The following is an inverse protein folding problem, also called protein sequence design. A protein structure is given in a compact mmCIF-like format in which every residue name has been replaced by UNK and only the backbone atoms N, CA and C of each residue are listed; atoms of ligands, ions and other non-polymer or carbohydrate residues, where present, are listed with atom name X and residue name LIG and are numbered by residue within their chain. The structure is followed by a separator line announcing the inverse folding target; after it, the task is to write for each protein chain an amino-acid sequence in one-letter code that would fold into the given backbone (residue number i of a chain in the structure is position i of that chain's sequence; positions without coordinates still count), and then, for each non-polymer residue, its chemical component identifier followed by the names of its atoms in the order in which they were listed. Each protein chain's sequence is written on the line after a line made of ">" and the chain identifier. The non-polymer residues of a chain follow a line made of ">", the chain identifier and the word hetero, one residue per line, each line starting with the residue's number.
data_IF_830889813103
#
_entry.id   IF_830889813103
#
_cell.length_a   1.000
_cell.length_b   1.000
_cell.length_c   1.000
_cell.angle_alpha   90.00
_cell.angle_beta   90.00
_cell.angle_gamma   90.00
#
_symmetry.space_group_name_H-M   'P 1'
#
loop_
_entity.id
_entity.type
_entity.pdbx_description
1 polymer ?
#
# COMPACT_ATOMS: atom_id res chain seq x y z
N UNK A 1 -14.78 31.30 10.59
CA UNK A 1 -13.84 31.64 8.98
C UNK A 1 -14.15 30.07 8.64
N UNK A 2 -14.14 29.76 7.26
CA UNK A 2 -13.55 28.13 7.30
C UNK A 2 -12.71 28.64 6.34
N UNK A 3 -11.46 27.27 6.36
CA UNK A 3 -10.49 27.63 5.16
C UNK A 3 -10.33 26.70 3.85
N UNK A 4 -11.49 25.62 3.73
CA UNK A 4 -12.35 25.55 2.26
C UNK A 4 -13.45 24.92 2.35
N UNK A 5 -14.31 25.56 1.55
CA UNK A 5 -15.46 25.22 1.34
C UNK A 5 -15.87 24.46 0.27
N UNK A 6 -16.06 23.10 0.27
CA UNK A 6 -16.77 22.39 -0.94
C UNK A 6 -18.50 22.16 -1.20
N UNK A 7 -18.61 22.91 -1.95
CA UNK A 7 -19.95 22.17 -2.53
C UNK A 7 -20.84 21.22 -3.37
N UNK A 8 -21.67 21.14 -3.40
CA UNK A 8 -22.67 20.11 -4.42
C UNK A 8 -21.66 19.07 -4.38
N UNK A 9 -21.10 18.12 -3.43
CA UNK A 9 -20.76 16.64 -2.98
C UNK A 9 -21.43 15.85 -3.02
N UNK A 10 -21.72 14.60 -4.19
CA UNK A 10 -21.87 13.64 -4.04
C UNK A 10 -20.66 13.03 -3.35
N UNK A 11 -21.25 11.41 -2.46
CA UNK A 11 -20.92 11.56 -1.34
C UNK A 11 -20.92 9.76 -1.34
N UNK A 12 -19.98 8.54 -1.21
CA UNK A 12 -19.98 7.24 -1.02
C UNK A 12 -21.41 6.79 -0.53
N UNK A 13 -21.96 6.07 -0.82
CA UNK A 13 -23.19 5.48 0.15
C UNK A 13 -23.98 6.37 0.70
N UNK A 14 -24.54 7.85 0.45
CA UNK A 14 -25.27 8.76 0.95
C UNK A 14 -26.05 9.39 -0.23
N UNK A 15 -27.16 9.66 -0.01
CA UNK A 15 -28.37 10.28 -1.00
C UNK A 15 -28.21 11.74 -1.42
N UNK A 16 -28.23 12.22 -2.70
CA UNK A 16 -28.34 13.54 -2.14
C UNK A 16 -27.10 14.58 -2.33
N UNK A 17 -26.73 15.82 -2.90
CA UNK A 17 -25.63 16.69 -2.48
C UNK A 17 -25.58 17.05 -1.10
N UNK A 18 -24.42 17.34 -0.57
CA UNK A 18 -23.80 17.54 0.54
C UNK A 18 -22.47 18.81 0.18
N UNK A 19 -22.22 19.11 1.29
CA UNK A 19 -21.79 20.75 1.80
C UNK A 19 -20.41 20.40 2.64
N UNK A 20 -19.40 20.33 2.40
CA UNK A 20 -17.87 19.98 3.00
C UNK A 20 -17.10 21.52 3.78
N UNK A 21 -17.47 21.56 5.09
CA UNK A 21 -16.40 22.45 5.26
C UNK A 21 -15.13 22.38 6.24
N UNK A 22 -14.11 22.80 5.92
CA UNK A 22 -12.52 22.52 6.20
C UNK A 22 -11.73 23.84 7.12
N UNK A 23 -11.65 23.57 8.50
CA UNK A 23 -11.12 24.48 9.13
C UNK A 23 -9.93 23.67 9.92
N UNK A 24 -8.47 24.27 9.44
CA UNK A 24 -7.27 23.99 10.40
C UNK A 24 -6.89 22.64 10.48
N UNK A 25 -6.91 22.35 9.07
CA UNK A 25 -6.64 20.81 8.91
C UNK A 25 -7.49 19.69 9.16
N UNK A 26 -8.76 20.09 9.64
CA UNK A 26 -10.09 19.53 10.13
C UNK A 26 -11.57 19.12 9.02
N UNK A 27 -11.77 18.23 9.27
CA UNK A 27 -13.47 18.54 8.22
C UNK A 27 -14.18 19.25 9.33
N UNK A 28 -14.87 20.00 9.52
CA UNK A 28 -15.23 20.54 10.38
C UNK A 28 -16.74 20.58 10.34
N UNK A 29 -17.67 20.16 9.16
CA UNK A 29 -18.78 20.10 8.82
C UNK A 29 -18.66 19.61 7.90
N UNK A 30 -19.93 18.18 7.64
CA UNK A 30 -20.87 17.67 6.35
C UNK A 30 -22.26 18.20 6.90
N UNK A 31 -22.73 18.74 5.76
CA UNK A 31 -24.42 19.04 5.49
C UNK A 31 -25.07 19.55 4.18
N UNK A 32 -26.17 18.91 4.38
CA UNK A 32 -26.80 18.86 2.88
C UNK A 32 -27.54 20.53 2.73
N UNK A 33 -27.79 21.34 4.16
CA UNK A 33 -27.94 22.72 4.47
C UNK A 33 -26.93 23.53 3.60
N UNK A 34 -27.53 24.69 3.34
CA UNK A 34 -26.51 25.83 2.80
C UNK A 34 -25.55 26.25 3.79
N UNK A 35 -24.22 26.13 3.74
CA UNK A 35 -23.19 26.92 4.76
C UNK A 35 -22.99 28.32 4.19
N UNK A 36 -24.04 29.53 5.10
CA UNK A 36 -23.94 30.71 4.90
C UNK A 36 -22.42 31.76 5.63
N UNK A 37 -21.15 30.47 6.11
CA UNK A 37 -20.50 31.25 6.23
C UNK A 37 -19.08 31.92 4.98
N UNK A 38 -18.24 32.86 5.59
CA UNK A 38 -17.28 32.86 4.93
C UNK A 38 -16.21 31.62 4.56
N UNK A 39 -15.40 31.10 3.56
CA UNK A 39 -14.34 30.29 3.44
C UNK A 39 -13.40 30.97 2.43
N UNK A 40 -12.16 30.47 2.73
CA UNK A 40 -10.70 31.06 2.24
C UNK A 40 -11.02 30.71 0.74
N UNK A 41 -11.27 29.22 0.65
CA UNK A 41 -11.44 29.11 -0.95
C UNK A 41 -12.85 28.69 -1.06
N UNK A 42 -13.42 28.32 -2.14
CA UNK A 42 -14.77 27.85 -2.62
C UNK A 42 -14.66 26.50 -3.55
N UNK A 43 -14.82 25.74 -3.35
CA UNK A 43 -15.05 24.39 -4.57
C UNK A 43 -15.92 23.97 -4.99
N UNK A 44 -16.59 24.34 -6.21
CA UNK A 44 -17.75 23.28 -6.75
C UNK A 44 -17.39 21.48 -7.01
N UNK A 45 -18.11 21.16 -6.37
CA UNK A 45 -18.31 19.91 -6.64
C UNK A 45 -18.76 19.01 -8.10
N UNK A 46 -19.83 20.13 -8.34
CA UNK A 46 -20.35 19.77 -9.55
C UNK A 46 -21.62 18.78 -9.28
N UNK A 47 -21.14 17.79 -8.09
CA UNK A 47 -22.01 16.52 -8.42
C UNK A 47 -21.40 15.33 -8.33
N UNK A 48 -19.81 15.36 -8.48
CA UNK A 48 -18.98 15.11 -8.65
C UNK A 48 -18.79 14.01 -7.22
N UNK A 49 -17.88 12.43 -7.07
CA UNK A 49 -18.33 12.08 -5.91
C UNK A 49 -16.62 13.05 -5.15
N UNK A 50 -16.83 13.02 -3.82
CA UNK A 50 -15.88 13.49 -2.37
C UNK A 50 -16.01 11.83 -2.12
N UNK A 51 -14.42 11.65 -1.79
CA UNK A 51 -13.97 10.67 -1.15
C UNK A 51 -12.95 10.87 -0.07
N UNK A 52 -12.09 9.96 0.72
CA UNK A 52 -11.32 9.73 1.24
C UNK A 52 -10.12 9.51 -0.04
N UNK A 53 -9.09 9.89 0.69
CA UNK A 53 -7.79 9.85 -0.33
C UNK A 53 -7.39 8.42 -0.49
N UNK A 54 -7.03 8.14 -1.93
CA UNK A 54 -6.48 6.66 -1.94
C UNK A 54 -5.17 6.15 -0.72
N UNK A 55 -4.54 5.04 -0.88
CA UNK A 55 -3.59 4.49 0.26
C UNK A 55 -3.34 3.58 -0.47
N UNK A 56 -1.59 3.74 -0.59
CA UNK A 56 -0.72 2.37 -1.09
C UNK A 56 -0.30 1.86 -0.25
N UNK A 57 -0.69 0.84 0.35
CA UNK A 57 0.36 0.00 1.16
C UNK A 57 1.49 -1.08 1.08
N UNK A 58 1.32 -1.34 -0.08
CA UNK A 58 2.64 -1.72 -0.53
C UNK A 58 2.98 -1.20 -1.79
N UNK A 59 4.62 -0.95 -2.13
CA UNK A 59 5.05 0.09 -3.13
C UNK A 59 6.66 0.13 -2.92
N UNK A 60 7.27 -0.60 -3.78
CA UNK A 60 8.44 -0.76 -3.85
C UNK A 60 9.10 0.88 -4.50
N UNK A 61 9.35 1.38 -3.75
CA UNK A 61 9.63 2.64 -4.33
C UNK A 61 11.24 2.63 -4.70
N UNK A 62 12.23 2.44 -3.76
CA UNK A 62 14.07 2.03 -3.99
C UNK A 62 14.11 1.84 -5.56
N UNK A 63 13.49 1.22 -6.32
CA UNK A 63 13.51 0.30 -7.73
C UNK A 63 12.50 0.84 -8.54
N UNK A 64 11.71 1.59 -8.49
CA UNK A 64 10.86 2.12 -9.45
C UNK A 64 11.65 2.87 -11.00
N UNK A 65 11.05 2.88 -12.08
CA UNK A 65 11.30 2.72 -13.06
C UNK A 65 13.39 2.37 -13.87
N UNK A 66 13.06 0.91 -13.13
CA UNK A 66 14.63 0.09 -13.39
C UNK A 66 13.99 -0.73 -14.60
N UNK A 67 12.78 -0.92 -15.05
CA UNK A 67 12.55 -2.42 -16.05
C UNK A 67 13.68 -1.88 -17.46
N UNK A 68 13.72 -0.94 -18.00
CA UNK A 68 14.91 -0.89 -18.78
C UNK A 68 16.60 -1.11 -18.39
N UNK A 69 16.83 -1.54 -16.94
CA UNK A 69 18.15 -1.48 -17.09
C UNK A 69 18.18 -3.29 -16.26
N UNK A 70 16.92 -3.90 -16.88
CA UNK A 70 16.80 -5.26 -16.57
C UNK A 70 16.66 -5.97 -18.10
N UNK A 71 17.32 -7.28 -18.20
CA UNK A 71 16.56 -8.28 -19.18
C UNK A 71 15.04 -8.42 -18.82
N UNK A 72 14.80 -9.36 -20.21
CA UNK A 72 12.88 -9.72 -20.13
C UNK A 72 13.19 -10.63 -19.08
N UNK A 73 14.50 -11.67 -18.65
CA UNK A 73 14.25 -12.89 -18.57
C UNK A 73 13.82 -13.50 -16.98
N UNK A 74 14.22 -12.01 -15.90
CA UNK A 74 13.25 -11.60 -14.67
C UNK A 74 11.98 -11.80 -15.01
N UNK A 75 10.90 -11.03 -15.79
CA UNK A 75 9.97 -10.82 -15.84
C UNK A 75 9.42 -11.83 -16.08
N UNK A 76 9.59 -12.60 -17.46
CA UNK A 76 9.42 -14.08 -17.75
C UNK A 76 9.52 -14.83 -16.49
N UNK A 77 10.02 -15.21 -15.69
CA UNK A 77 10.07 -15.91 -14.80
C UNK A 77 9.57 -15.91 -13.27
N UNK A 78 9.17 -14.48 -13.07
CA UNK A 78 7.80 -14.35 -12.31
C UNK A 78 6.48 -14.40 -12.46
N UNK A 79 5.94 -14.39 -13.73
CA UNK A 79 4.92 -14.22 -14.32
C UNK A 79 4.59 -15.39 -15.01
N UNK A 80 5.33 -16.55 -14.65
CA UNK A 80 4.91 -18.00 -15.35
C UNK A 80 3.85 -18.73 -14.32
N UNK A 81 2.99 -19.60 -15.55
CA UNK A 81 1.85 -20.12 -14.55
C UNK A 81 1.54 -20.33 -13.31
N UNK A 82 2.33 -20.92 -13.11
CA UNK A 82 2.64 -21.21 -11.15
C UNK A 82 3.52 -20.82 -10.67
N UNK A 83 3.64 -19.51 -10.88
CA UNK A 83 4.78 -19.31 -9.95
C UNK A 83 6.04 -20.01 -9.91
N UNK A 84 6.22 -21.11 -10.16
CA UNK A 84 7.66 -21.99 -10.05
C UNK A 84 8.92 -21.17 -10.12
N UNK A 85 9.18 -20.27 -10.70
CA UNK A 85 10.13 -19.62 -11.03
C UNK A 85 10.26 -18.47 -9.75
N UNK A 86 9.68 -18.27 -9.16
CA UNK A 86 10.30 -17.02 -8.48
C UNK A 86 11.01 -16.63 -7.19
N UNK A 87 11.53 -17.65 -6.96
CA UNK A 87 13.04 -17.46 -6.47
C UNK A 87 13.91 -16.85 -7.49
N UNK A 88 14.07 -17.60 -8.45
CA UNK A 88 14.59 -17.44 -9.73
C UNK A 88 14.39 -15.82 -10.39
N UNK A 89 13.13 -15.43 -10.42
CA UNK A 89 12.84 -14.13 -10.47
C UNK A 89 13.83 -12.98 -9.79
N UNK A 90 13.83 -13.05 -8.37
CA UNK A 90 14.16 -12.29 -7.23
C UNK A 90 15.92 -12.03 -7.65
N UNK A 91 16.26 -13.40 -7.73
CA UNK A 91 18.04 -13.78 -8.04
C UNK A 91 18.30 -12.60 -9.45
N UNK A 92 17.82 -12.80 -10.56
CA UNK A 92 17.43 -12.12 -11.64
C UNK A 92 17.45 -10.90 -11.53
N UNK A 93 16.19 -10.28 -10.59
CA UNK A 93 15.62 -8.88 -10.09
C UNK A 93 17.21 -8.27 -9.24
N UNK A 94 17.83 -9.00 -8.54
CA UNK A 94 18.87 -8.59 -7.35
C UNK A 94 19.71 -7.93 -8.20
N UNK A 95 20.25 -8.44 -9.39
CA UNK A 95 21.11 -7.23 -10.26
C UNK A 95 20.91 -5.83 -10.57
N UNK A 96 20.23 -5.24 -10.13
CA UNK A 96 19.85 -4.37 -10.40
C UNK A 96 20.71 -3.49 -9.28
N UNK A 97 20.32 -4.11 -8.27
CA UNK A 97 20.82 -3.41 -6.75
C UNK A 97 22.53 -3.14 -7.23
N UNK A 98 23.21 -3.81 -7.46
CA UNK A 98 24.66 -3.67 -8.38
C UNK A 98 24.83 -2.52 -8.51
N UNK A 99 23.83 -2.13 -9.05
CA UNK A 99 24.04 0.08 -9.76
C UNK A 99 23.38 0.56 -8.63
N UNK A 100 22.32 0.57 -7.62
CA UNK A 100 22.31 1.58 -6.52
C UNK A 100 22.69 2.39 -6.29
N UNK A 101 21.91 3.76 -6.66
CA UNK A 101 22.59 4.85 -6.44
C UNK A 101 21.28 6.16 -5.96
N UNK A 102 21.39 6.64 -5.16
CA UNK A 102 21.19 7.76 -4.81
C UNK A 102 20.27 8.90 -6.29
N UNK A 103 21.74 9.17 -6.42
CA UNK A 103 21.35 9.95 -7.79
C UNK A 103 20.51 9.76 -8.89
N UNK A 104 20.20 8.55 -8.93
CA UNK A 104 18.94 7.90 -10.05
C UNK A 104 17.43 7.60 -8.99
N UNK A 105 17.80 6.61 -8.20
CA UNK A 105 16.90 6.53 -7.02
C UNK A 105 15.93 7.97 -6.24
N UNK A 106 16.32 8.72 -6.08
CA UNK A 106 16.10 10.21 -5.24
C UNK A 106 14.76 10.50 -6.33
N UNK A 107 15.62 10.85 -7.66
CA UNK A 107 14.36 11.68 -9.00
C UNK A 107 13.78 10.63 -9.26
N UNK A 108 13.60 9.61 -9.12
CA UNK A 108 12.77 8.23 -9.58
C UNK A 108 11.39 8.67 -8.92
N UNK A 109 11.75 8.27 -7.21
CA UNK A 109 11.07 8.12 -6.24
C UNK A 109 10.19 9.81 -6.22
N UNK A 110 10.61 10.90 -6.47
CA UNK A 110 10.23 11.58 -6.56
C UNK A 110 9.24 12.07 -7.93
N UNK A 111 9.33 11.21 -8.37
CA UNK A 111 8.66 11.16 -9.96
C UNK A 111 7.29 10.58 -9.81
N UNK A 112 7.82 9.35 -8.82
CA UNK A 112 6.52 8.77 -8.42
C UNK A 112 5.54 9.18 -7.33
N UNK A 113 6.29 10.32 -6.33
CA UNK A 113 5.33 10.59 -5.64
C UNK A 113 4.64 11.68 -5.72
N UNK A 114 5.01 12.40 -6.75
CA UNK A 114 4.12 13.53 -7.64
C UNK A 114 3.07 12.78 -8.33
N UNK A 115 3.08 11.66 -8.77
CA UNK A 115 1.93 10.75 -9.85
C UNK A 115 1.38 10.44 -8.80
N UNK A 116 1.33 10.22 -7.49
CA UNK A 116 0.90 9.62 -6.45
C UNK A 116 -0.22 10.87 -5.71
N UNK A 117 0.76 11.86 -5.59
CA UNK A 117 -0.33 13.59 -5.40
C UNK A 117 -1.52 13.59 -6.70
N UNK A 118 -0.77 13.32 -7.53
CA UNK A 118 -1.63 13.78 -8.77
C UNK A 118 -2.85 12.62 -8.60
N UNK A 119 -3.07 11.51 -8.01
CA UNK A 119 -3.82 10.60 -8.22
C UNK A 119 -4.44 10.54 -7.33
N UNK A 120 -4.06 11.47 -6.24
CA UNK A 120 -5.09 11.13 -4.82
C UNK A 120 -4.38 10.28 -4.00
N UNK A 121 -3.45 9.65 -3.89
CA UNK A 121 -3.02 8.77 -3.32
C UNK A 121 -2.32 9.83 -2.23
N UNK A 122 -2.12 9.91 -1.39
CA UNK A 122 -1.59 10.88 -0.28
C UNK A 122 -1.28 10.15 0.73
N UNK A 123 -1.01 8.41 1.12
CA UNK A 123 -0.85 7.46 1.70
C UNK A 123 0.27 7.05 1.59
N UNK A 124 1.42 6.21 1.51
CA UNK A 124 2.08 5.14 0.77
C UNK A 124 3.35 4.46 2.14
N UNK A 125 2.68 3.19 2.24
CA UNK A 125 4.17 2.37 2.84
C UNK A 125 4.87 1.73 1.41
N UNK A 126 6.19 2.32 1.93
CA UNK A 126 7.20 2.26 0.76
C UNK A 126 7.92 1.54 1.34
N UNK A 127 9.06 0.19 0.21
CA UNK A 127 9.74 -0.67 0.84
C UNK A 127 10.52 0.06 0.16
N UNK A 128 11.75 -0.18 0.83
CA UNK A 128 13.51 -0.10 0.63
C UNK A 128 13.99 -1.19 1.12
N UNK A 129 15.01 -1.58 0.35
CA UNK A 129 15.48 -2.86 -0.07
C UNK A 129 16.92 -2.98 1.29
N UNK A 130 17.21 -3.81 1.78
CA UNK A 130 18.06 -3.44 2.84
C UNK A 130 18.81 -5.02 2.88
N UNK A 131 19.98 -4.85 2.00
CA UNK A 131 20.96 -6.07 1.88
C UNK A 131 22.03 -5.84 2.19
N UNK A 132 23.32 -6.78 1.98
CA UNK A 132 24.98 -6.77 1.39
C UNK A 132 24.95 -5.96 0.14
N UNK A 133 23.83 -5.97 -0.87
CA UNK A 133 24.15 -5.28 -2.32
C UNK A 133 23.33 -3.82 -2.12
N UNK A 134 22.42 -3.72 -1.97
CA UNK A 134 21.84 -2.78 -2.21
C UNK A 134 21.95 -1.34 -0.43
N UNK A 135 22.35 -2.45 -0.06
CA UNK A 135 23.10 -1.61 1.41
C UNK A 135 21.75 -0.41 2.33
N UNK A 136 22.39 0.31 2.13
CA UNK A 136 20.72 1.13 2.72
C UNK A 136 21.13 2.62 1.89
N UNK A 137 21.08 2.31 0.40
CA UNK A 137 21.11 3.13 -0.72
C UNK A 137 19.74 3.73 -0.63
N UNK A 138 19.10 2.72 -0.87
CA UNK A 138 17.54 2.69 -1.05
C UNK A 138 16.94 3.28 -0.12
N UNK A 139 17.03 3.00 1.39
CA UNK A 139 16.45 3.37 2.35
C UNK A 139 16.25 4.76 2.73
N UNK A 140 17.71 5.47 2.72
CA UNK A 140 18.65 6.93 2.73
C UNK A 140 17.60 8.03 1.89
N UNK A 141 17.68 6.94 0.44
CA UNK A 141 16.60 7.98 -0.48
C UNK A 141 15.35 8.40 -0.12
N UNK A 142 14.51 7.21 0.41
CA UNK A 142 13.30 7.01 0.49
C UNK A 142 12.90 7.96 1.75
N UNK A 143 13.52 7.95 2.92
CA UNK A 143 13.64 8.78 4.11
C UNK A 143 13.86 10.29 3.98
N UNK A 144 14.59 10.81 2.68
CA UNK A 144 14.78 12.34 2.50
C UNK A 144 13.47 12.48 1.63
N UNK A 145 13.26 11.84 0.75
CA UNK A 145 11.60 11.61 0.07
C UNK A 145 10.27 12.17 0.92
N UNK A 146 10.24 11.09 1.88
CA UNK A 146 9.17 10.95 2.71
C UNK A 146 9.73 12.94 3.85
N UNK A 147 10.46 12.88 3.99
CA UNK A 147 10.83 14.14 4.58
C UNK A 147 9.96 15.89 3.61
N UNK A 148 10.44 15.40 2.39
CA UNK A 148 10.55 16.37 1.11
C UNK A 148 9.11 16.50 1.25
N UNK A 149 8.23 15.08 0.86
CA UNK A 149 6.95 15.49 0.52
C UNK A 149 5.67 15.84 1.49
N UNK A 150 6.38 15.51 3.06
CA UNK A 150 5.44 16.18 4.35
C UNK A 150 4.50 16.96 3.40
N UNK A 151 3.28 16.90 3.92
CA UNK A 151 2.19 17.49 3.77
C UNK A 151 1.42 17.28 2.62
N UNK A 152 2.16 16.25 1.32
CA UNK A 152 1.75 16.34 0.54
C UNK A 152 1.42 15.27 0.15
N UNK A 153 2.50 14.28 0.25
CA UNK A 153 1.92 12.46 0.45
C UNK A 153 2.52 11.87 1.25
N UNK A 154 2.06 11.25 2.81
CA UNK A 154 2.44 10.79 3.65
C UNK A 154 3.12 9.61 3.45
N UNK A 155 4.67 9.42 3.59
CA UNK A 155 5.17 8.49 3.37
C UNK A 155 5.72 7.59 4.50
N UNK A 156 5.28 6.28 4.87
CA UNK A 156 6.22 5.34 5.83
C UNK A 156 6.73 4.51 5.19
N UNK A 157 8.35 4.83 5.73
CA UNK A 157 9.81 3.88 5.06
C UNK A 157 9.73 2.19 5.66
N UNK A 158 9.67 1.63 4.84
CA UNK A 158 9.32 0.14 5.42
C UNK A 158 10.92 -0.73 5.26
N UNK A 159 11.98 -0.84 6.14
CA UNK A 159 13.20 -1.21 5.94
C UNK A 159 12.81 -2.93 5.44
N UNK A 160 13.39 -3.42 4.32
CA UNK A 160 12.97 -4.22 4.12
C UNK A 160 14.12 -5.19 3.34
N UNK A 161 14.61 -6.57 4.03
CA UNK A 161 15.05 -7.55 3.53
C UNK A 161 15.11 -8.63 3.01
N UNK A 162 15.14 -7.69 1.30
CA UNK A 162 14.71 -8.68 -0.14
C UNK A 162 15.34 -9.71 -0.23
N UNK A 163 16.44 -9.97 0.42
CA UNK A 163 17.69 -11.42 -0.32
C UNK A 163 17.59 -12.26 1.24
N UNK A 164 17.03 -12.13 2.34
CA UNK A 164 16.11 -12.62 3.56
C UNK A 164 17.02 -12.24 4.69
N UNK A 165 17.12 -12.70 5.64
CA UNK A 165 18.13 -12.46 6.74
C UNK A 165 18.33 -13.41 7.26
N UNK A 166 18.04 -14.63 7.86
CA UNK A 166 19.22 -15.89 7.77
C UNK A 166 19.36 -16.87 6.86
N UNK A 167 19.31 -16.37 5.64
CA UNK A 167 19.90 -16.57 4.49
C UNK A 167 21.16 -15.70 3.74
N UNK A 168 20.94 -14.69 4.32
CA UNK A 168 21.70 -13.77 3.75
C UNK A 168 22.48 -13.02 5.14
N UNK A 169 24.18 -13.06 5.44
CA UNK A 169 24.61 -12.57 6.51
C UNK A 169 25.05 -11.17 6.44
N UNK A 170 24.34 -10.63 7.88
CA UNK A 170 25.15 -9.39 8.07
C UNK A 170 23.21 -8.12 7.84
N UNK A 171 22.23 -8.86 7.04
CA UNK A 171 21.28 -8.41 6.85
C UNK A 171 20.40 -8.02 8.17
N UNK A 172 20.47 -9.00 9.20
CA UNK A 172 20.06 -8.47 10.89
C UNK A 172 20.75 -7.06 11.21
N UNK A 173 22.14 -6.72 10.99
CA UNK A 173 22.65 -5.44 11.54
C UNK A 173 22.36 -4.51 10.59
N UNK A 174 22.60 -4.34 9.42
CA UNK A 174 21.95 -3.40 8.15
C UNK A 174 20.20 -3.20 8.59
N UNK A 175 19.60 -4.44 8.88
CA UNK A 175 17.85 -3.97 9.77
C UNK A 175 18.03 -2.97 10.61
N UNK A 176 18.70 -3.29 11.77
CA UNK A 176 18.97 -2.71 12.98
C UNK A 176 19.67 -0.88 12.37
N UNK A 177 20.55 -1.11 11.62
CA UNK A 177 20.78 0.59 11.26
C UNK A 177 19.77 1.50 10.28
N UNK A 178 19.32 0.96 9.69
CA UNK A 178 18.04 0.97 9.00
C UNK A 178 16.85 1.76 9.93
N UNK A 179 16.29 1.12 10.53
CA UNK A 179 15.93 1.58 12.22
C UNK A 179 16.42 2.72 13.27
N UNK A 180 17.57 2.31 12.96
CA UNK A 180 18.62 3.78 13.81
C UNK A 180 18.06 4.85 13.04
N UNK A 181 18.22 4.88 11.60
CA UNK A 181 18.36 5.66 10.45
C UNK A 181 16.93 6.78 10.73
N UNK A 182 15.61 5.66 11.36
CA UNK A 182 14.25 6.06 11.51
C UNK A 182 13.41 5.83 9.99
N UNK A 183 13.45 4.49 9.50
CA UNK A 183 12.21 3.51 9.25
C UNK A 183 11.27 3.55 10.19
N UNK A 184 10.02 3.76 9.78
CA UNK A 184 8.80 3.90 10.03
C UNK A 184 8.31 2.21 10.32
N UNK A 185 8.87 1.38 9.94
CA UNK A 185 8.10 0.08 10.14
C UNK A 185 9.10 -0.83 9.24
N UNK A 186 9.25 -2.34 10.02
CA UNK A 186 9.72 -3.09 10.20
C UNK A 186 9.10 -4.44 9.03
N UNK A 187 10.22 -4.41 8.21
CA UNK A 187 9.94 -5.55 6.69
C UNK A 187 10.57 -6.60 7.15
N UNK A 188 9.97 -7.85 6.04
CA UNK A 188 10.64 -8.95 5.89
C UNK A 188 10.01 -9.99 4.99
N UNK A 189 10.87 -10.73 4.53
CA UNK A 189 10.21 -11.85 3.49
C UNK A 189 10.66 -13.17 3.82
N UNK A 190 9.75 -14.11 4.92
CA UNK A 190 10.55 -14.76 5.70
C UNK A 190 10.19 -16.57 4.34
N UNK A 191 9.21 -16.22 3.23
CA UNK A 191 9.34 -17.85 2.49
C UNK A 191 10.37 -17.82 1.61
N UNK A 192 11.54 -16.79 1.59
CA UNK A 192 12.49 -17.25 0.75
C UNK A 192 13.57 -17.95 1.65
N UNK A 193 13.50 -17.80 2.96
CA UNK A 193 14.76 -18.89 3.84
C UNK A 193 14.72 -20.36 3.03
N UNK A 194 15.61 -20.79 3.53
CA UNK A 194 16.01 -22.37 3.10
C UNK A 194 15.38 -23.35 3.85
N UNK A 195 14.76 -23.09 5.06
CA UNK A 195 14.52 -24.24 5.53
C UNK A 195 12.96 -23.28 6.51
N UNK A 196 11.75 -23.83 6.67
CA UNK A 196 10.68 -23.44 7.86
C UNK A 196 11.14 -22.98 9.38
N UNK A 197 12.94 -23.77 9.61
CA UNK A 197 13.27 -23.36 11.02
C UNK A 197 13.78 -21.51 10.57
N UNK A 198 14.53 -21.36 9.55
CA UNK A 198 14.81 -20.48 9.32
C UNK A 198 13.63 -19.17 8.78
N UNK A 199 12.66 -19.75 8.34
CA UNK A 199 12.07 -18.66 8.02
C UNK A 199 10.75 -18.34 9.21
N UNK A 200 10.84 -19.13 10.57
CA UNK A 200 10.60 -18.71 11.53
C UNK A 200 11.56 -18.17 12.27
N UNK A 201 13.05 -18.47 12.43
CA UNK A 201 13.90 -17.28 12.70
C UNK A 201 13.74 -15.68 12.46
N UNK A 202 13.72 -15.83 11.02
CA UNK A 202 13.38 -14.58 10.22
C UNK A 202 11.97 -13.81 10.95
N UNK A 203 10.75 -14.23 10.84
CA UNK A 203 9.74 -13.40 11.84
C UNK A 203 10.08 -13.35 13.00
N UNK A 204 10.95 -14.07 13.76
CA UNK A 204 11.31 -14.31 15.05
C UNK A 204 12.09 -12.67 15.40
N UNK A 205 13.30 -12.45 14.72
CA UNK A 205 14.23 -11.17 14.48
C UNK A 205 13.47 -9.98 14.28
N UNK A 206 13.34 -10.33 13.23
CA UNK A 206 12.36 -9.01 12.72
C UNK A 206 10.76 -8.52 13.78
N UNK A 207 10.30 -9.03 14.44
CA UNK A 207 9.61 -9.01 15.72
C UNK A 207 10.10 -8.57 16.69
N UNK A 208 11.11 -9.08 17.25
CA UNK A 208 12.37 -8.30 18.32
C UNK A 208 12.06 -7.40 18.01
N UNK A 209 12.56 -6.97 16.48
CA UNK A 209 13.21 -5.60 16.12
C UNK A 209 11.93 -4.76 16.06
N UNK A 210 10.99 -5.08 15.71
CA UNK A 210 9.90 -3.99 15.55
C UNK A 210 9.00 -4.01 16.99
N UNK A 211 9.29 -4.94 18.09
CA UNK A 211 8.83 -4.47 19.67
C UNK A 211 10.20 -3.69 20.10
N UNK A 212 11.84 -3.47 19.72
CA UNK A 212 12.68 -2.84 20.73
C UNK A 212 12.14 -1.37 20.17
N UNK A 213 11.97 -1.37 19.10
CA UNK A 213 11.83 0.37 18.05
C UNK A 213 10.46 0.89 18.58
N UNK A 214 9.45 -0.21 19.02
CA UNK A 214 7.67 0.16 19.07
C UNK A 214 7.40 0.12 17.73
N UNK A 215 7.91 0.21 16.51
CA UNK A 215 7.57 0.13 14.97
C UNK A 215 6.44 -1.20 14.46
N UNK A 216 5.22 -1.10 13.65
CA UNK A 216 4.31 -1.70 12.66
C UNK A 216 5.18 -2.76 11.97
N UNK A 217 4.95 -4.34 11.73
CA UNK A 217 5.65 -4.86 11.50
C UNK A 217 5.00 -4.96 9.82
N UNK A 218 5.53 -5.30 8.64
CA UNK A 218 5.26 -5.67 6.96
C UNK A 218 5.38 -6.48 6.42
N UNK A 219 5.43 -7.97 6.10
CA UNK A 219 5.97 -8.96 5.19
C UNK A 219 5.22 -9.34 4.24
N UNK A 220 6.40 -10.13 3.18
CA UNK A 220 5.88 -10.76 1.97
C UNK A 220 6.09 -12.02 2.49
N UNK A 221 4.89 -12.74 2.56
CA UNK A 221 4.78 -13.74 2.83
C UNK A 221 3.89 -14.94 1.94
N UNK A 222 4.48 -15.91 2.01
CA UNK A 222 3.72 -16.93 1.01
C UNK A 222 3.65 -16.73 -0.66
N UNK A 223 4.69 -16.07 -1.12
CA UNK A 223 4.60 -15.72 -2.60
C UNK A 223 5.00 -16.60 -3.55
N UNK A 224 4.61 -17.64 -3.57
CA UNK A 224 4.82 -18.75 -4.30
C UNK A 224 3.73 -19.56 -4.58
N UNK A 225 3.69 -20.24 -5.72
CA UNK A 225 3.25 -21.55 -6.09
C UNK A 225 2.98 -22.48 -5.07
N UNK A 226 3.28 -22.40 -3.95
CA UNK A 226 3.58 -23.68 -2.87
C UNK A 226 2.04 -23.56 -2.36
N UNK A 227 1.60 -24.55 -1.84
CA UNK A 227 0.19 -24.55 -0.85
C UNK A 227 0.80 -24.82 0.48
N UNK A 228 2.20 -25.75 0.44
CA UNK A 228 2.62 -26.00 1.57
C UNK A 228 3.30 -24.74 2.90
N UNK A 229 3.55 -23.48 2.11
CA UNK A 229 3.89 -22.41 2.68
C UNK A 229 3.53 -22.01 4.02
N UNK A 230 3.81 -21.36 5.49
CA UNK A 230 3.23 -21.50 6.51
C UNK A 230 3.74 -20.12 7.34
N UNK A 231 4.52 -19.19 6.20
CA UNK A 231 5.12 -18.24 7.18
C UNK A 231 3.65 -16.60 7.23
N UNK A 232 2.74 -16.86 6.45
CA UNK A 232 1.53 -16.18 6.98
C UNK A 232 0.63 -16.56 8.23
N UNK A 233 0.82 -17.58 8.58
CA UNK A 233 0.54 -18.48 9.74
C UNK A 233 1.70 -18.17 10.67
N UNK A 234 2.84 -18.26 10.65
CA UNK A 234 3.70 -18.05 11.76
C UNK A 234 3.87 -16.80 11.70
N UNK A 235 3.71 -15.28 11.10
CA UNK A 235 3.50 -14.24 11.42
C UNK A 235 2.10 -14.00 12.04
N UNK A 236 1.34 -14.41 12.36
CA UNK A 236 -0.39 -14.05 12.43
C UNK A 236 0.09 -14.47 13.98
N UNK A 237 0.44 -16.22 14.46
CA UNK A 237 0.73 -16.84 15.55
C UNK A 237 1.51 -15.53 16.41
N UNK A 238 3.14 -15.14 15.65
CA UNK A 238 4.33 -14.26 16.64
C UNK A 238 2.84 -13.21 16.83
N UNK A 239 2.33 -12.61 16.28
CA UNK A 239 1.64 -11.65 16.27
C UNK A 239 0.66 -10.71 17.07
N UNK A 240 0.13 -12.69 17.85
CA UNK A 240 -0.89 -12.53 18.94
C UNK A 240 0.34 -12.95 19.88
N UNK A 241 1.07 -13.82 20.06
CA UNK A 241 1.86 -14.19 21.22
C UNK A 241 2.29 -12.79 21.85
N UNK A 242 3.27 -12.01 21.00
CA UNK A 242 3.67 -11.06 21.59
C UNK A 242 2.59 -9.43 21.88
N UNK A 243 1.39 -9.82 21.31
CA UNK A 243 0.21 -8.85 21.99
C UNK A 243 0.69 -7.54 20.83
N UNK A 244 0.78 -7.75 19.65
CA UNK A 244 0.91 -6.79 18.44
C UNK A 244 -0.42 -6.99 17.76
N UNK A 245 -1.20 -7.09 18.14
CA UNK A 245 -2.51 -6.80 17.61
C UNK A 245 -2.82 -5.95 16.91
N UNK A 246 -3.35 -5.97 15.74
CA UNK A 246 -3.38 -5.20 14.62
C UNK A 246 -2.33 -3.68 14.05
N UNK A 247 -1.02 -4.39 14.47
CA UNK A 247 0.53 -3.73 14.43
C UNK A 247 1.31 -4.57 13.05
N UNK A 248 0.54 -5.60 12.41
CA UNK A 248 1.10 -6.64 11.51
C UNK A 248 0.16 -6.35 9.99
N UNK A 249 1.11 -6.54 8.63
CA UNK A 249 0.23 -6.46 7.46
C UNK A 249 1.00 -7.53 7.10
N UNK A 250 0.48 -8.18 6.03
CA UNK A 250 0.67 -9.08 4.96
C UNK A 250 0.91 -8.97 3.97
N UNK A 251 1.46 -9.15 2.96
CA UNK A 251 1.52 -9.23 1.95
C UNK A 251 1.56 -9.86 0.94
N UNK A 252 1.69 -10.33 -0.58
CA UNK A 252 0.78 -11.30 -1.32
C UNK A 252 -0.07 -12.38 -0.82
N UNK A 253 0.66 -13.19 0.01
CA UNK A 253 -0.11 -14.50 0.67
C UNK A 253 -0.14 -15.09 -1.11
N UNK A 254 0.38 -15.36 -1.83
CA UNK A 254 -0.04 -16.05 -2.91
C UNK A 254 -0.29 -17.15 -3.03
N UNK A 255 0.27 -18.02 -2.43
CA UNK A 255 -0.19 -19.54 -1.64
C UNK A 255 -1.16 -19.85 -1.45
N UNK A 256 -2.01 -18.95 -1.23
CA UNK A 256 -3.23 -18.48 -0.42
C UNK A 256 -4.15 -19.37 -1.26
N UNK A 257 -4.67 -18.60 -2.64
CA UNK A 257 -5.02 -19.28 -3.56
C UNK A 257 -4.97 -20.88 -3.58
N UNK A 258 -4.29 -21.72 -3.21
CA UNK A 258 -3.79 -23.39 -2.95
C UNK A 258 -3.86 -23.83 -1.69
N UNK A 259 -4.11 -23.00 -1.04
CA UNK A 259 -4.48 -24.19 -0.03
C UNK A 259 -5.75 -24.51 0.56
N UNK A 260 -5.98 -25.71 1.13
CA UNK A 260 -7.03 -26.70 1.46
C UNK A 260 -8.04 -25.95 2.22
N UNK A 261 -9.56 -25.97 2.12
CA UNK A 261 -10.09 -24.97 2.48
C UNK A 261 -10.08 -25.32 3.98
N UNK A 262 -10.14 -26.63 4.49
CA UNK A 262 -9.51 -26.26 6.29
C UNK A 262 -8.56 -25.53 6.70
N UNK A 263 -7.65 -25.51 5.88
CA UNK A 263 -6.25 -24.89 6.36
C UNK A 263 -6.59 -23.49 6.31
N UNK A 264 -7.09 -22.94 4.92
CA UNK A 264 -7.79 -21.65 4.81
C UNK A 264 -8.56 -20.89 5.76
N UNK A 265 -9.30 -21.80 6.48
CA UNK A 265 -10.46 -21.06 7.54
C UNK A 265 -9.63 -21.24 8.89
N UNK A 266 -8.42 -21.92 8.75
CA UNK A 266 -7.46 -21.72 10.18
C UNK A 266 -7.40 -20.38 10.39
N UNK A 267 -6.55 -20.09 9.06
CA UNK A 267 -5.56 -19.05 8.80
C UNK A 267 -6.69 -17.77 8.97
N UNK A 268 -7.87 -17.65 8.30
CA UNK A 268 -8.54 -16.54 8.32
C UNK A 268 -9.19 -16.40 9.42
N UNK A 269 -9.06 -17.67 10.38
CA UNK A 269 -9.37 -17.11 11.99
C UNK A 269 -8.41 -16.28 12.68
N UNK A 270 -7.06 -16.93 12.21
CA UNK A 270 -6.30 -16.69 13.13
C UNK A 270 -5.93 -15.36 12.87
N UNK A 271 -5.67 -14.29 11.39
CA UNK A 271 -5.97 -13.55 10.70
C UNK A 271 -6.97 -12.57 11.52
N UNK A 272 -8.38 -12.47 11.63
CA UNK A 272 -9.07 -11.85 12.68
C UNK A 272 -8.54 -11.61 14.18
N UNK A 273 -8.29 -12.35 14.70
CA UNK A 273 -7.74 -12.72 15.95
C UNK A 273 -6.77 -11.52 16.22
N UNK A 274 -5.53 -11.66 15.41
CA UNK A 274 -4.54 -10.71 14.98
C UNK A 274 -4.96 -9.46 14.83
N UNK A 275 -5.92 -9.36 14.07
CA UNK A 275 -6.78 -7.91 13.20
C UNK A 275 -5.30 -8.07 11.80
N UNK A 276 -4.64 -8.30 11.60
CA UNK A 276 -3.74 -8.69 10.57
C UNK A 276 -4.49 -8.21 9.23
N UNK A 277 -4.04 -7.22 8.49
CA UNK A 277 -4.48 -7.50 7.10
C UNK A 277 -3.78 -7.72 6.29
N UNK A 278 -4.01 -8.59 4.99
CA UNK A 278 -4.15 -9.17 4.03
C UNK A 278 -3.69 -7.99 2.86
N UNK A 279 -2.53 -7.75 1.94
CA UNK A 279 -2.31 -6.86 0.95
C UNK A 279 -2.44 -7.96 -0.08
N UNK A 280 -2.93 -7.78 -1.26
CA UNK A 280 -3.29 -8.54 -2.40
C UNK A 280 -3.11 -7.43 -3.71
N UNK A 281 -2.27 -8.04 -4.45
CA UNK A 281 -1.81 -7.41 -5.66
C UNK A 281 -2.23 -8.55 -6.87
N UNK A 282 -3.47 -8.57 -7.18
CA UNK A 282 -3.71 -9.50 -8.42
C UNK A 282 -3.36 -9.62 -9.93
N UNK A 283 -2.71 -7.90 -10.19
CA UNK A 283 -2.29 -7.74 -11.44
C UNK A 283 -0.55 -7.84 -11.63
N UNK A 284 0.09 -8.13 -10.70
CA UNK A 284 1.29 -8.52 -10.43
C UNK A 284 1.85 -10.21 -10.92
N UNK A 285 1.04 -11.09 -10.93
CA UNK A 285 1.14 -12.42 -10.92
C UNK A 285 -0.18 -13.40 -11.20
N UNK A 286 -0.49 -14.75 -11.74
CA UNK A 286 -1.30 -15.48 -11.61
C UNK A 286 -1.94 -16.18 -10.42
N UNK A 287 -1.12 -16.02 -9.26
CA UNK A 287 -1.37 -16.07 -8.30
C UNK A 287 -1.88 -15.01 -7.33
N UNK A 288 -2.89 -14.98 -6.42
CA UNK A 288 -3.61 -13.91 -5.09
C UNK A 288 -3.59 -14.44 -4.14
N UNK A 289 -3.94 -13.75 -3.48
CA UNK A 289 -5.06 -13.95 -1.99
C UNK A 289 -6.68 -14.10 -2.50
N UNK A 290 -6.68 -15.36 -1.19
CA UNK A 290 -8.36 -15.83 -1.82
C UNK A 290 -9.36 -14.24 -1.33
N UNK A 291 -9.36 -13.28 -2.18
CA UNK A 291 -9.60 -11.56 -1.94
C UNK A 291 -11.18 -11.72 -1.12
N UNK A 292 -12.01 -12.85 -2.07
CA UNK A 292 -13.46 -12.73 -1.75
C UNK A 292 -13.80 -13.35 -0.47
N UNK A 293 -12.98 -14.75 -0.04
CA UNK A 293 -12.92 -15.27 0.98
C UNK A 293 -12.49 -15.00 2.38
N UNK A 294 -11.63 -14.00 1.94
CA UNK A 294 -11.11 -13.39 2.97
C UNK A 294 -12.15 -12.56 3.53
N UNK A 295 -12.86 -11.54 2.91
CA UNK A 295 -13.74 -10.65 3.39
C UNK A 295 -14.95 -11.21 3.68
N UNK A 296 -15.19 -12.49 3.08
CA UNK A 296 -16.44 -13.23 3.98
C UNK A 296 -16.56 -13.90 4.76
N UNK A 297 -15.46 -14.49 5.35
CA UNK A 297 -14.44 -14.78 6.65
C UNK A 297 -14.90 -13.57 7.82
N UNK A 298 -14.65 -12.37 6.86
CA UNK A 298 -14.73 -10.68 7.66
C UNK A 298 -13.32 -10.42 8.18
N UNK A 299 -12.20 -11.05 7.41
CA UNK A 299 -10.99 -10.04 6.96
C UNK A 299 -10.62 -8.99 6.72
N UNK A 300 -9.93 -8.29 6.96
CA UNK A 300 -9.26 -7.40 7.09
C UNK A 300 -8.10 -7.13 5.24
N UNK A 301 -8.90 -6.82 4.58
CA UNK A 301 -7.77 -6.94 2.52
C UNK A 301 -8.14 -5.94 2.07
N UNK A 302 -6.52 -5.59 1.49
CA UNK A 302 -6.56 -4.09 1.05
C UNK A 302 -6.00 -4.83 -0.27
N UNK A 303 -5.67 -3.62 -1.36
CA UNK A 303 -5.20 -3.58 -2.91
C UNK A 303 -3.76 -2.71 -2.73
N UNK A 304 -2.89 -3.32 -3.05
CA UNK A 304 -1.78 -2.65 -3.28
C UNK A 304 -1.09 -2.80 -4.81
N UNK A 305 -0.16 -1.77 -5.48
CA UNK A 305 0.44 -1.47 -6.60
C UNK A 305 1.39 -2.08 -6.65
N UNK A 306 2.07 -2.71 -5.20
CA UNK A 306 3.89 -3.40 -5.70
C UNK A 306 4.72 -2.55 -6.10
N UNK A 307 4.45 -2.94 -7.76
CA UNK A 307 5.71 -2.33 -8.45
C UNK A 307 5.71 -1.43 -9.52
N UNK A 308 6.76 -0.20 -9.88
CA UNK A 308 6.41 0.94 -10.99
C UNK A 308 7.24 0.51 -11.90
N UNK A 309 7.11 -0.31 -12.89
CA UNK A 309 8.22 -0.40 -14.36
C UNK A 309 9.57 -0.89 -13.65
N UNK A 310 9.70 -1.81 -13.27
CA UNK A 310 10.54 -2.94 -12.42
C UNK A 310 10.89 -4.17 -13.33
N UNK A 311 11.92 -4.93 -12.43
CA UNK A 311 11.36 -6.23 -12.43
C UNK A 311 10.60 -7.14 -12.64
N UNK A 312 9.68 -7.07 -11.97
CA UNK A 312 8.08 -7.30 -11.38
C UNK A 312 7.16 -7.28 -11.76
N UNK A 313 6.88 -5.77 -12.28
CA UNK A 313 6.07 -5.47 -13.23
C UNK A 313 6.03 -4.17 -14.14
N UNK A 314 6.10 -4.24 -15.47
CA UNK A 314 6.57 -2.83 -16.38
C UNK A 314 5.35 -1.64 -16.06
N UNK A 315 4.36 -2.02 -15.77
CA UNK A 315 3.33 -0.69 -15.71
C UNK A 315 3.34 0.16 -14.23
N UNK A 316 2.11 0.70 -14.02
CA UNK A 316 2.43 1.47 -12.85
C UNK A 316 2.26 3.07 -12.46
N UNK A 317 1.74 3.09 -11.92
CA UNK A 317 1.25 4.90 -11.77
C UNK A 317 0.96 5.57 -10.67
N UNK A 318 0.76 5.00 -9.32
CA UNK A 318 0.58 4.97 -7.87
C UNK A 318 -1.58 5.62 -8.76
N UNK A 319 -1.41 5.19 -9.47
CA UNK A 319 -2.86 5.37 -9.84
C UNK A 319 -3.99 4.14 -9.22
N UNK A 320 -4.52 4.07 -7.61
CA UNK A 320 -5.38 3.16 -7.31
C UNK A 320 -6.49 3.01 -8.04
N UNK A 321 -7.18 3.68 -8.75
CA UNK A 321 -8.21 3.43 -9.62
C UNK A 321 -7.97 1.92 -10.61
N UNK A 322 -7.16 2.42 -11.17
CA UNK A 322 -6.42 1.27 -11.83
C UNK A 322 -6.47 -0.23 -11.20
N UNK A 323 -5.62 0.18 -10.26
CA UNK A 323 -5.23 -0.94 -8.97
C UNK A 323 -6.92 -2.08 -9.32
N UNK A 324 -7.55 -1.09 -8.75
CA UNK A 324 -8.97 -1.28 -7.70
C UNK A 324 -9.96 -1.88 -9.32
N UNK A 325 -9.45 -1.47 -10.17
CA UNK A 325 -10.10 -2.21 -11.80
C UNK A 325 -9.49 -3.43 -12.62
N UNK A 326 -8.17 -3.37 -12.18
CA UNK A 326 -7.26 -4.91 -12.92
C UNK A 326 -8.16 -5.62 -11.57
N UNK A 327 -8.17 -5.75 -10.65
CA UNK A 327 -8.74 -5.93 -9.32
C UNK A 327 -9.93 -6.72 -9.66
N UNK A 328 -10.91 -5.66 -10.62
CA UNK A 328 -12.32 -6.04 -10.44
C UNK A 328 -12.31 -7.49 -11.52
N UNK A 329 -12.14 -7.51 -12.45
CA UNK A 329 -11.50 -8.16 -13.42
C UNK A 329 -11.08 -9.88 -12.90
N UNK A 330 -9.69 -9.56 -12.33
CA UNK A 330 -8.82 -10.97 -12.11
C UNK A 330 -9.74 -11.34 -10.46
N UNK A 331 -10.43 -11.12 -10.01
CA UNK A 331 -11.27 -11.38 -9.00
C UNK A 331 -12.91 -11.57 -9.32
N UNK A 332 -13.21 -11.39 -10.19
CA UNK A 332 -14.63 -11.30 -10.73
C UNK A 332 -15.91 -10.15 -9.75
N UNK A 333 -15.03 -9.54 -9.60
CA UNK A 333 -16.08 -8.09 -8.68
C UNK A 333 -16.32 -7.44 -9.28
N UNK A 334 -17.64 -7.01 -10.31
CA UNK A 334 -17.78 -6.64 -10.69
C UNK A 334 -19.39 -5.90 -10.87
N UNK A 335 -19.84 -6.02 -9.70
CA UNK A 335 -21.14 -5.74 -9.37
C UNK A 335 -21.11 -4.43 -8.72
N UNK A 336 -22.10 -3.71 -8.24
CA UNK A 336 -22.20 -2.41 -8.31
C UNK A 336 -21.34 -2.51 -6.88
N UNK A 337 -22.14 -3.36 -6.12
CA UNK A 337 -21.98 -3.52 -4.55
C UNK A 337 -20.25 -3.79 -4.50
N UNK A 338 -19.92 -4.99 -5.25
CA UNK A 338 -18.64 -5.34 -4.80
C UNK A 338 -17.32 -4.24 -5.07
N UNK A 339 -18.17 -2.78 -6.51
CA UNK A 339 -17.16 -1.61 -6.59
C UNK A 339 -17.04 -1.34 -5.55
N UNK A 340 -17.83 -0.65 -5.08
CA UNK A 340 -17.97 0.13 -3.82
C UNK A 340 -17.33 -0.99 -2.49
N UNK A 341 -17.17 -2.20 -2.77
CA UNK A 341 -15.65 -2.80 -1.49
C UNK A 341 -14.44 -2.34 -1.90
N UNK A 342 -14.15 -2.62 -3.78
CA UNK A 342 -12.87 -2.68 -3.74
C UNK A 342 -12.60 -0.98 -3.80
N UNK A 343 -13.39 0.13 -3.64
CA UNK A 343 -13.01 1.10 -3.33
C UNK A 343 -12.65 1.07 -2.39
N UNK A 344 -13.30 0.61 -0.78
CA UNK A 344 -13.07 0.50 0.32
C UNK A 344 -10.99 -0.22 0.62
N UNK A 345 -11.22 -1.31 -0.29
CA UNK A 345 -9.92 -1.85 -0.62
C UNK A 345 -9.07 -1.03 -0.86
N UNK A 346 -9.17 0.42 -1.21
CA UNK A 346 -7.43 1.54 -1.89
C UNK A 346 -7.94 2.41 -0.83
N UNK A 347 -9.22 2.18 -0.37
CA UNK A 347 -9.34 4.27 1.03
C UNK A 347 -8.94 2.96 2.54
N UNK A 348 -9.87 2.92 2.61
CA UNK A 348 -10.32 2.85 4.45
C UNK A 348 -9.77 1.84 4.81
N UNK A 349 -9.81 0.43 4.14
CA UNK A 349 -9.59 -0.63 4.49
C UNK A 349 -7.95 -0.64 4.77
N UNK A 350 -6.97 0.17 3.75
CA UNK A 350 -5.41 -0.29 3.61
C UNK A 350 -5.30 1.33 4.66
N UNK A 351 -5.94 2.11 5.24
CA UNK A 351 -5.50 3.19 6.16
C UNK A 351 -5.63 2.31 7.40
N UNK A 352 -6.60 1.57 7.79
CA UNK A 352 -7.01 0.71 8.81
C UNK A 352 -5.63 -0.20 9.08
N UNK A 353 -5.23 -1.08 8.28
CA UNK A 353 -4.02 -1.97 7.70
C UNK A 353 -2.65 -1.35 8.36
N UNK A 354 -2.47 0.06 8.34
CA UNK A 354 -1.18 0.49 8.49
C UNK A 354 -2.00 1.99 9.82
N UNK A 355 -2.51 1.56 10.54
CA UNK A 355 -3.13 2.57 11.53
C UNK A 355 -3.11 3.48 11.37
N UNK A 356 -3.79 4.09 10.14
CA UNK A 356 -4.14 5.62 9.88
C UNK A 356 -5.30 6.30 11.17
N UNK A 357 -4.80 7.72 11.59
CA UNK A 357 -6.00 7.98 12.49
C UNK A 357 -6.51 8.96 11.71
N UNK A 358 -8.33 8.97 12.18
CA UNK A 358 -8.99 9.94 11.38
C UNK A 358 -9.40 9.73 10.01
N UNK A 359 -8.86 8.96 9.53
CA UNK A 359 -8.80 9.11 8.33
C UNK A 359 -10.33 8.97 7.39
N UNK A 360 -11.53 8.56 7.81
CA UNK A 360 -12.45 8.48 7.25
C UNK A 360 -12.79 9.74 7.40
N UNK A 361 -13.58 9.92 6.02
CA UNK A 361 -14.83 11.48 5.76
C UNK A 361 -16.02 11.33 6.49
N UNK A 362 -15.49 12.06 7.40
CA UNK A 362 -16.59 12.51 8.69
C UNK A 362 -16.45 13.73 9.31
N UNK A 363 -17.19 14.31 9.86
CA UNK A 363 -16.28 15.25 10.96
C UNK A 363 -15.63 15.33 11.92
N UNK A 364 -14.55 16.53 12.10
CA UNK A 364 -13.31 15.78 12.65
C UNK A 364 -12.48 15.06 12.52
N UNK A 365 -12.58 14.67 11.08
CA UNK A 365 -11.54 13.68 10.05
C UNK A 365 -10.93 14.41 9.97
N UNK A 366 -9.72 14.17 9.40
CA UNK A 366 -8.34 14.58 8.81
C UNK A 366 -9.12 15.12 7.69
N UNK A 367 -8.63 16.57 7.45
CA UNK A 367 -9.17 17.16 5.77
C UNK A 367 -8.20 16.55 4.65
N UNK A 368 -7.55 15.41 4.56
CA UNK A 368 -7.36 15.13 3.48
C UNK A 368 -8.34 13.86 2.47
N UNK A 369 -8.75 14.62 1.33
CA UNK A 369 -9.46 14.27 0.54
C UNK A 369 -9.54 13.90 -0.77
N UNK A 370 -10.37 13.69 -1.74
CA UNK A 370 -10.24 13.83 -3.11
C UNK A 370 -11.95 14.70 -3.88
N UNK A 371 -11.75 15.21 -4.87
CA UNK A 371 -12.95 15.29 -5.52
C UNK A 371 -12.50 15.00 -6.74
N UNK A 372 -13.57 13.51 -7.41
CA UNK A 372 -13.01 12.87 -8.30
C UNK A 372 -13.82 13.32 -9.32
N UNK A 373 -13.20 13.33 -10.91
CA UNK A 373 -14.06 13.84 -12.10
C UNK A 373 -14.60 12.56 -12.60
N UNK A 374 -15.61 12.49 -11.57
CA UNK A 374 -16.48 11.36 -11.74
C UNK A 374 -17.51 11.58 -10.94
N UNK A 375 -19.18 11.12 -11.03
CA UNK A 375 -19.49 11.26 -10.37
C UNK A 375 -20.47 9.40 -9.62
N UNK A 376 -20.36 8.82 -10.17
CA UNK A 376 -20.12 7.27 -9.10
C UNK A 376 -18.44 6.44 -9.35
N UNK A 377 -18.66 5.32 -8.09
CA UNK A 377 -17.41 4.63 -8.56
C UNK A 377 -17.53 3.62 -10.27
N UNK A 378 -18.77 3.44 -10.40
CA UNK A 378 -18.45 2.85 -11.71
C UNK A 378 -18.00 3.69 -12.57
N UNK A 379 -18.40 5.05 -12.61
CA UNK A 379 -17.38 6.47 -13.77
C UNK A 379 -16.00 6.76 -13.26
N UNK A 380 -15.61 6.86 -12.15
CA UNK A 380 -14.07 6.87 -11.43
C UNK A 380 -13.55 5.13 -12.10
N UNK A 381 -13.79 4.17 -11.89
CA UNK A 381 -13.42 2.41 -12.33
C UNK A 381 -13.82 2.67 -13.71
N UNK A 382 -14.22 3.57 -14.61
CA UNK A 382 -14.70 3.11 -16.37
C UNK A 382 -13.18 3.95 -16.67
N UNK A 383 -13.10 5.57 -16.41
CA UNK A 383 -11.80 6.50 -16.54
C UNK A 383 -11.01 6.59 -16.03
N UNK A 384 -10.37 6.08 -14.94
CA UNK A 384 -9.27 6.35 -13.85
C UNK A 384 -8.90 7.89 -14.03
N UNK A 385 -9.68 8.86 -14.33
CA UNK A 385 -9.00 10.02 -14.22
C UNK A 385 -7.85 10.41 -12.85
N UNK A 386 -7.55 11.53 -13.11
CA UNK A 386 -6.86 11.79 -12.09
C UNK A 386 -8.01 12.59 -11.19
N UNK A 387 -8.29 13.10 -9.78
CA UNK A 387 -9.14 13.59 -9.50
C UNK A 387 -9.25 15.27 -9.63
N UNK A 388 -10.19 16.00 -10.26
CA UNK A 388 -10.37 17.44 -10.01
C UNK A 388 -9.91 18.02 -9.34
N UNK A 389 -9.95 17.67 -7.60
CA UNK A 389 -9.14 18.46 -6.68
C UNK A 389 -8.44 17.68 -6.17
N UNK A 390 -7.64 17.53 -5.02
CA UNK A 390 -6.59 16.78 -4.14
C UNK A 390 -6.55 17.84 -2.73
N UNK A 391 -7.30 17.60 -1.80
CA UNK A 391 -6.84 18.37 -0.61
C UNK A 391 -5.98 17.26 0.25
N UNK A 392 -4.86 17.76 0.95
CA UNK A 392 -3.90 17.08 1.67
C UNK A 392 -3.70 18.06 2.78
N UNK A 393 -4.36 17.18 4.12
CA UNK A 393 -4.07 18.25 5.16
C UNK A 393 -4.53 19.06 5.85
N UNK A 394 -5.81 19.74 4.66
CA UNK A 394 -6.86 20.99 4.51
C UNK A 394 -5.95 21.78 3.47
N UNK A 395 -4.89 21.30 2.57
CA UNK A 395 -4.18 21.99 1.53
C UNK A 395 -4.84 21.40 0.16
N UNK A 396 -5.86 22.52 -0.14
CA UNK A 396 -5.75 22.55 -1.56
C UNK A 396 -4.26 22.41 -2.08
N UNK A 397 -3.86 21.32 -3.64
CA UNK A 397 -2.46 20.74 -3.73
C UNK A 397 -3.24 21.55 -5.17
N UNK A 398 -2.04 22.03 -5.70
CA UNK A 398 -2.25 22.93 -6.95
C UNK A 398 -1.58 21.83 -8.24
N UNK A 399 -2.37 21.47 -9.74
CA UNK A 399 -1.58 20.63 -10.48
C UNK A 399 -0.39 21.43 -10.99
N UNK A 400 -0.11 22.81 -10.77
CA UNK A 400 1.29 23.40 -11.14
C UNK A 400 2.38 22.48 -10.51
N UNK A 401 1.98 21.79 -8.83
CA UNK A 401 2.89 21.93 -7.99
C UNK A 401 3.58 20.48 -8.12
N UNK A 402 2.67 19.53 -8.82
CA UNK A 402 2.69 18.12 -9.24
C UNK A 402 3.34 17.61 -10.87
N UNK A 403 3.31 18.80 -11.68
CA UNK A 403 3.96 18.84 -13.11
C UNK A 403 5.40 19.13 -13.14
N UNK A 404 6.58 17.99 -12.78
CA UNK A 404 7.41 18.72 -12.95
C UNK A 404 8.40 17.45 -13.67
#
# INVERSE_FOLDING_TARGET
>A
MYDILIKNAQLRRKKGLWNIAIAKGVIAKITQKPIRAKAGKVLDAGGNLVTEPFVNTHLHLCKVYTLEMMDSKALCAYHGADMGGAMTAIELAARVKANYNEKWILPNVRRALKLAALHGNLHIRAFADVDSKAKLIGLKALLKARDEFKGIVDVQVCAFPQDGVVREPGTLDLMKEAMDLGADVVGGIPWIEFTEKDEQIHIDEMMKLAIAYDKDISMLVDDAGDPTLKTLEMLAVRTLEEGRIGRSLAHHARAMCLYPIPYFKKVAALLQQARMGVVSDPHTGPLHARVKELLAEGNLVCLGQDDISDAYYPYGRNNMLEVAFLASHLLWMTTYPEMETLYDLVTVNPAKCINLKKFELKEKGNASLVILDAKTVCDAFRNHAPPKYVISNGNLLKASDLRG
#
